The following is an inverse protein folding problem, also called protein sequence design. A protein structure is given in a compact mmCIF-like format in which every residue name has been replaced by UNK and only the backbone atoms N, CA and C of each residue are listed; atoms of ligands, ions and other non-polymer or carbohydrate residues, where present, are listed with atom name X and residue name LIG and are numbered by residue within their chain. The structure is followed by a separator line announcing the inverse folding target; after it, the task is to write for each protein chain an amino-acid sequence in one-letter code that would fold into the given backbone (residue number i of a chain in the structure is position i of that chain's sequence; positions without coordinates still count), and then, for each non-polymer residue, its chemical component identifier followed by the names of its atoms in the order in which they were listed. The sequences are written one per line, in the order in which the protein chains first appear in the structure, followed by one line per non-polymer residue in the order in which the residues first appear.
data_IF_355118259144
#
_entry.id   IF_355118259144
#
_cell.length_a   1.000
_cell.length_b   1.000
_cell.length_c   1.000
_cell.angle_alpha   90.00
_cell.angle_beta   90.00
_cell.angle_gamma   90.00
#
_symmetry.space_group_name_H-M   'P 1'
#
loop_
_entity.id
_entity.type
_entity.pdbx_description
1 polymer ?
#
# COMPACT_ATOMS: atom_id res chain seq x y z
N UNK A 1 32.41 43.68 -16.50
CA UNK A 1 32.71 42.26 -17.10
C UNK A 1 33.38 41.78 -15.78
N UNK A 2 32.85 40.60 -15.29
CA UNK A 2 33.46 39.97 -14.27
C UNK A 2 34.07 38.74 -14.76
N UNK A 3 35.00 38.30 -14.50
CA UNK A 3 35.34 36.72 -14.78
C UNK A 3 35.28 35.27 -13.96
N UNK A 4 34.28 34.43 -14.61
CA UNK A 4 34.50 33.58 -14.09
C UNK A 4 35.98 32.57 -13.12
N UNK A 5 35.11 31.96 -11.93
CA UNK A 5 36.80 30.75 -11.49
C UNK A 5 36.12 29.59 -12.15
N UNK A 6 37.52 29.06 -12.23
CA UNK A 6 37.29 27.52 -11.93
C UNK A 6 38.20 27.47 -10.92
N UNK A 7 37.37 25.80 -10.10
CA UNK A 7 38.17 25.36 -9.12
C UNK A 7 39.06 24.13 -9.38
N UNK A 8 40.45 23.65 -9.79
CA UNK A 8 40.87 23.09 -10.05
C UNK A 8 41.87 22.24 -8.61
N UNK A 9 41.66 21.33 -8.04
CA UNK A 9 42.58 20.71 -6.83
C UNK A 9 43.24 20.00 -7.19
N UNK A 10 44.89 20.12 -7.30
CA UNK A 10 45.38 18.76 -7.21
C UNK A 10 46.20 18.66 -6.08
N UNK A 11 46.28 17.26 -6.37
CA UNK A 11 46.69 16.17 -5.50
C UNK A 11 48.26 16.99 -4.56
N UNK A 12 48.46 16.53 -3.63
CA UNK A 12 49.71 16.59 -2.65
C UNK A 12 50.37 15.24 -2.28
N UNK A 13 51.61 14.96 -2.47
CA UNK A 13 52.34 13.82 -2.12
C UNK A 13 53.35 14.13 -1.27
N UNK A 14 53.36 13.64 0.27
CA UNK A 14 54.35 13.46 0.85
C UNK A 14 55.56 12.35 1.08
N UNK A 15 56.59 12.30 0.56
CA UNK A 15 57.37 11.10 0.84
C UNK A 15 58.35 11.58 2.32
N UNK A 16 57.69 10.10 3.06
CA UNK A 16 59.27 10.31 4.50
C UNK A 16 59.99 8.65 4.37
N UNK A 17 60.82 8.95 4.71
CA UNK A 17 61.60 7.28 4.20
C UNK A 17 62.84 7.58 5.91
N UNK A 18 62.40 6.42 5.94
CA UNK A 18 63.83 6.14 7.46
C UNK A 18 63.28 4.70 8.43
N UNK A 19 64.11 4.01 8.24
CA UNK A 19 64.26 3.42 9.53
C UNK A 19 64.14 1.64 9.68
N UNK A 20 65.23 0.91 9.62
CA UNK A 20 65.11 -0.20 9.88
C UNK A 20 65.45 -0.72 11.59
N UNK A 21 64.35 -1.68 12.15
CA UNK A 21 64.41 -2.69 13.15
C UNK A 21 63.98 -3.67 13.71
N UNK A 22 64.71 -4.75 13.52
CA UNK A 22 64.14 -5.76 13.75
C UNK A 22 63.06 -6.12 14.88
N UNK A 23 62.28 -6.70 15.37
CA UNK A 23 61.93 -7.79 16.63
C UNK A 23 60.92 -8.49 16.53
N UNK A 24 61.15 -10.10 16.69
CA UNK A 24 60.86 -11.18 16.61
C UNK A 24 59.33 -11.36 16.26
N UNK A 25 59.21 -11.73 15.44
CA UNK A 25 57.77 -12.97 14.68
C UNK A 25 57.48 -13.94 16.06
N UNK A 26 56.50 -13.36 16.14
CA UNK A 26 55.86 -14.83 17.47
C UNK A 26 55.42 -16.13 16.65
N UNK A 27 54.66 -17.02 17.00
CA UNK A 27 54.25 -17.79 16.45
C UNK A 27 52.36 -17.77 15.55
N UNK A 28 52.42 -17.83 14.33
CA UNK A 28 51.34 -17.76 13.96
C UNK A 28 50.13 -19.32 14.61
N UNK A 29 49.38 -18.63 15.70
CA UNK A 29 48.39 -19.92 16.39
C UNK A 29 47.20 -19.85 15.12
N UNK A 30 47.15 -21.36 14.41
CA UNK A 30 46.12 -21.63 13.45
C UNK A 30 44.57 -21.66 14.11
N UNK A 31 44.05 -20.74 14.03
CA UNK A 31 42.65 -20.72 14.66
C UNK A 31 41.89 -21.08 13.86
N UNK A 32 41.33 -22.60 13.76
CA UNK A 32 40.38 -23.48 12.77
C UNK A 32 39.13 -22.34 13.02
N UNK A 33 38.84 -21.97 12.37
CA UNK A 33 37.03 -21.40 12.25
C UNK A 33 36.25 -21.94 12.19
N UNK A 34 35.56 -22.38 13.27
CA UNK A 34 34.24 -23.37 13.24
C UNK A 34 33.19 -22.53 12.77
N UNK A 35 32.98 -23.64 11.46
CA UNK A 35 32.10 -22.88 10.25
C UNK A 35 30.60 -22.99 11.37
N UNK A 36 29.92 -22.00 12.00
CA UNK A 36 28.67 -22.00 12.41
C UNK A 36 27.41 -22.30 11.61
N UNK A 37 27.10 -23.01 10.81
CA UNK A 37 26.25 -23.47 10.05
C UNK A 37 24.84 -22.50 10.97
N UNK A 38 24.94 -21.53 10.43
CA UNK A 38 23.22 -20.81 10.98
C UNK A 38 22.59 -21.60 9.87
N UNK A 39 21.49 -22.52 10.18
CA UNK A 39 20.68 -23.40 10.22
C UNK A 39 19.89 -22.65 9.73
N UNK A 40 19.15 -22.02 8.15
CA UNK A 40 18.27 -21.16 7.67
C UNK A 40 17.19 -21.69 8.09
N UNK A 41 15.92 -20.79 8.74
CA UNK A 41 14.75 -21.70 8.71
C UNK A 41 14.47 -22.42 8.01
N UNK A 42 13.83 -23.92 8.26
CA UNK A 42 13.55 -24.40 7.69
C UNK A 42 12.18 -23.90 6.83
N UNK A 43 12.38 -23.77 5.57
CA UNK A 43 10.91 -23.84 4.68
C UNK A 43 10.06 -24.58 5.58
N UNK A 44 9.18 -23.74 6.20
CA UNK A 44 7.65 -24.66 6.58
C UNK A 44 7.26 -24.79 4.65
N UNK A 45 6.93 -26.60 4.71
CA UNK A 45 6.55 -26.51 3.75
C UNK A 45 4.40 -25.97 3.35
N UNK A 46 4.72 -25.39 3.02
CA UNK A 46 3.17 -24.66 2.18
C UNK A 46 2.24 -26.24 2.50
N UNK A 47 0.92 -25.70 2.89
CA UNK A 47 -0.03 -26.47 2.28
C UNK A 47 -0.56 -26.49 1.19
N UNK A 48 -1.07 -27.11 0.53
CA UNK A 48 -1.51 -26.71 -0.97
C UNK A 48 -3.08 -26.89 -0.70
N UNK A 49 -4.30 -26.09 -1.74
CA UNK A 49 -5.59 -25.14 -1.42
C UNK A 49 -5.79 -25.92 -2.92
N UNK A 50 -6.95 -26.83 -3.08
CA UNK A 50 -6.95 -26.97 -4.81
C UNK A 50 -8.67 -26.87 -5.03
N UNK A 51 -9.19 -26.53 -4.12
CA UNK A 51 -10.71 -26.07 -3.85
C UNK A 51 -10.99 -24.82 -2.62
N UNK A 52 -12.03 -24.52 -2.46
CA UNK A 52 -13.06 -23.82 -1.62
C UNK A 52 -12.93 -24.48 -0.06
N UNK A 53 -11.80 -23.46 0.75
CA UNK A 53 -11.56 -24.11 2.30
C UNK A 53 -11.72 -22.92 3.13
N UNK A 54 -11.59 -23.85 4.59
CA UNK A 54 -11.78 -22.51 5.24
C UNK A 54 -9.84 -23.00 5.98
N UNK A 55 -9.28 -21.56 6.14
CA UNK A 55 -7.50 -21.65 6.51
C UNK A 55 -7.55 -21.02 8.01
N UNK A 56 -8.03 -22.24 9.43
CA UNK A 56 -8.13 -21.87 10.48
C UNK A 56 -6.89 -22.23 11.14
N UNK A 57 -5.82 -22.17 10.40
CA UNK A 57 -4.45 -22.35 11.26
C UNK A 57 -3.69 -21.85 10.46
N UNK A 58 -2.68 -20.84 11.58
CA UNK A 58 -1.70 -19.96 11.15
C UNK A 58 -0.36 -20.57 10.34
N UNK A 59 0.28 -20.20 9.00
CA UNK A 59 1.43 -20.93 8.27
C UNK A 59 1.02 -20.62 6.95
N UNK A 60 1.49 -21.08 5.78
CA UNK A 60 1.85 -20.83 4.17
C UNK A 60 1.10 -22.28 3.70
N UNK A 61 0.33 -21.33 2.69
CA UNK A 61 -0.93 -21.67 2.04
C UNK A 61 -0.68 -21.51 0.65
N UNK A 62 -0.50 -22.45 -0.55
CA UNK A 62 -0.31 -22.15 -1.91
C UNK A 62 -1.60 -22.83 -2.48
N UNK A 63 -2.03 -22.41 -3.86
CA UNK A 63 -3.18 -22.55 -4.76
C UNK A 63 -2.40 -23.12 -5.70
N UNK A 64 -2.90 -24.64 -5.57
CA UNK A 64 -2.37 -25.58 -6.67
C UNK A 64 -2.92 -25.70 -7.64
N UNK A 65 -3.77 -25.05 -8.11
CA UNK A 65 -4.53 -24.63 -9.57
C UNK A 65 -5.98 -23.92 -9.46
N UNK A 66 -6.12 -23.31 -10.01
CA UNK A 66 -7.30 -22.67 -10.69
C UNK A 66 -8.61 -23.53 -10.45
N UNK A 67 -9.65 -22.57 -9.50
CA UNK A 67 -10.65 -23.12 -8.71
C UNK A 67 -11.44 -22.54 -9.41
N UNK A 68 -12.42 -23.30 -10.25
CA UNK A 68 -13.45 -22.97 -11.50
C UNK A 68 -15.06 -23.39 -10.45
N UNK A 69 -15.88 -22.16 -10.74
CA UNK A 69 -17.46 -22.49 -10.19
C UNK A 69 -16.98 -22.99 -8.78
N UNK A 70 -16.73 -21.53 -7.78
CA UNK A 70 -16.71 -21.77 -6.71
C UNK A 70 -17.95 -21.60 -5.72
N UNK A 71 -18.92 -22.60 -5.50
CA UNK A 71 -19.83 -22.21 -5.40
C UNK A 71 -19.80 -21.94 -3.51
N UNK A 72 -20.29 -21.23 -3.18
CA UNK A 72 -20.30 -20.96 -1.65
C UNK A 72 -21.53 -20.57 -1.38
N UNK A 73 -21.89 -20.63 -0.03
CA UNK A 73 -23.58 -20.16 0.05
C UNK A 73 -23.08 -18.63 0.44
N UNK A 74 -23.79 -18.20 0.50
CA UNK A 74 -24.32 -16.53 0.81
C UNK A 74 -23.89 -16.41 1.88
N UNK A 75 -22.77 -15.10 1.82
CA UNK A 75 -22.29 -14.46 3.36
C UNK A 75 -20.87 -15.52 3.68
N UNK A 76 -20.54 -15.82 2.34
CA UNK A 76 -19.06 -16.60 2.45
C UNK A 76 -18.15 -16.30 1.56
N UNK A 77 -16.76 -16.69 2.08
CA UNK A 77 -15.49 -17.15 0.62
C UNK A 77 -15.26 -18.12 0.68
N UNK A 78 -14.26 -18.48 -0.85
CA UNK A 78 -14.45 -19.47 -1.41
C UNK A 78 -12.70 -19.88 -0.31
N UNK A 79 -11.87 -19.04 -0.55
CA UNK A 79 -11.03 -19.63 0.29
C UNK A 79 -11.01 -18.31 1.57
N UNK A 80 -11.40 -18.66 2.98
CA UNK A 80 -11.67 -18.35 4.11
C UNK A 80 -10.63 -18.07 5.15
N UNK A 81 -9.97 -17.32 5.64
CA UNK A 81 -9.12 -17.08 6.78
C UNK A 81 -9.83 -16.25 7.78
N UNK A 82 -9.03 -17.16 8.63
CA UNK A 82 -9.93 -16.77 9.80
C UNK A 82 -8.59 -17.16 11.46
N UNK A 83 -7.65 -17.27 10.65
CA UNK A 83 -6.47 -17.56 11.81
C UNK A 83 -5.10 -16.64 11.03
N UNK A 84 -4.20 -16.21 12.35
CA UNK A 84 -3.53 -15.28 12.24
C UNK A 84 -2.02 -15.77 11.80
N UNK A 85 -0.96 -14.90 11.22
CA UNK A 85 0.25 -15.11 10.48
C UNK A 85 0.04 -16.18 9.65
N UNK A 86 -1.16 -15.78 8.65
CA UNK A 86 -1.53 -16.72 7.47
C UNK A 86 -0.56 -15.95 6.34
N UNK A 87 0.24 -17.16 4.72
CA UNK A 87 0.39 -16.58 4.05
C UNK A 87 -0.30 -17.04 2.75
N UNK A 88 -1.00 -16.57 1.90
CA UNK A 88 -1.83 -17.22 0.66
C UNK A 88 -1.01 -17.09 -0.38
N UNK A 89 -0.61 -17.94 -0.94
CA UNK A 89 0.07 -17.74 -2.46
C UNK A 89 -0.51 -18.18 -3.59
N UNK A 90 -1.16 -17.90 -4.81
CA UNK A 90 -2.05 -18.25 -5.54
C UNK A 90 -1.38 -18.42 -6.72
N UNK A 91 0.28 -18.42 -6.40
CA UNK A 91 1.14 -18.71 -7.62
C UNK A 91 0.20 -18.60 -9.06
N UNK A 92 -0.44 -17.33 -9.37
CA UNK A 92 -1.46 -16.93 -10.36
C UNK A 92 -2.06 -17.76 -10.72
N UNK A 93 -2.76 -18.69 -10.07
CA UNK A 93 -3.99 -19.05 -10.17
C UNK A 93 -5.16 -18.40 -9.56
N UNK A 94 -6.09 -18.61 -10.40
CA UNK A 94 -7.41 -18.24 -10.45
C UNK A 94 -8.69 -19.08 -9.64
N UNK A 95 -9.50 -18.01 -8.08
CA UNK A 95 -10.47 -18.68 -8.29
C UNK A 95 -12.19 -17.70 -8.85
N UNK A 96 -12.35 -18.81 -9.38
CA UNK A 96 -13.71 -18.54 -10.51
C UNK A 96 -15.03 -18.72 -9.40
N UNK A 97 -15.84 -17.76 -9.59
CA UNK A 97 -16.95 -17.53 -8.62
C UNK A 97 -18.22 -17.92 -9.89
N UNK A 98 -19.40 -17.14 -9.20
CA UNK A 98 -20.76 -17.29 -10.03
C UNK A 98 -21.25 -16.11 -9.75
N UNK A 99 -20.85 -15.05 -9.23
CA UNK A 99 -21.76 -13.74 -9.39
C UNK A 99 -22.60 -13.53 -8.22
N UNK A 100 -22.72 -14.79 -6.62
CA UNK A 100 -23.82 -14.49 -6.11
C UNK A 100 -23.36 -13.84 -5.53
N UNK A 101 -24.39 -12.52 -4.80
CA UNK A 101 -24.64 -11.73 -3.95
C UNK A 101 -24.07 -12.23 -2.63
N UNK A 102 -22.96 -11.56 -2.05
CA UNK A 102 -22.35 -11.43 -0.62
C UNK A 102 -21.81 -12.84 -0.50
N UNK A 103 -20.90 -12.90 -1.80
CA UNK A 103 -19.99 -13.78 -1.69
C UNK A 103 -18.63 -13.07 -2.38
N UNK A 104 -17.35 -14.16 -1.63
CA UNK A 104 -16.31 -13.65 -1.71
C UNK A 104 -14.93 -14.79 -2.43
N UNK A 105 -14.37 -14.01 -3.63
CA UNK A 105 -13.19 -15.09 -3.68
C UNK A 105 -12.01 -15.45 -2.79
N UNK A 106 -12.09 -14.42 -2.13
CA UNK A 106 -10.76 -14.89 -0.71
C UNK A 106 -11.48 -13.62 0.52
N UNK A 107 -11.69 -14.23 1.52
CA UNK A 107 -12.68 -13.56 2.69
C UNK A 107 -11.28 -13.82 4.03
N UNK A 108 -10.47 -12.54 4.18
CA UNK A 108 -10.20 -12.60 5.62
C UNK A 108 -11.09 -12.20 6.38
N UNK A 109 -10.99 -12.82 7.64
CA UNK A 109 -12.49 -12.17 8.88
C UNK A 109 -11.48 -12.48 10.18
N UNK A 110 -11.36 -11.14 10.97
CA UNK A 110 -10.87 -11.68 12.08
C UNK A 110 -9.73 -12.18 12.75
N UNK A 111 -8.75 -11.22 11.92
CA UNK A 111 -7.64 -12.46 11.59
C UNK A 111 -6.68 -11.27 11.38
N UNK A 112 -5.35 -11.58 11.70
CA UNK A 112 -3.84 -10.25 11.95
C UNK A 112 -2.70 -11.07 10.88
N UNK A 113 -2.09 -10.11 10.66
CA UNK A 113 -0.80 -10.54 9.80
C UNK A 113 -1.22 -11.77 8.88
N UNK A 114 -1.77 -10.88 8.20
CA UNK A 114 -2.49 -11.83 6.61
C UNK A 114 -1.99 -11.05 5.49
N UNK A 115 -0.80 -12.25 4.91
CA UNK A 115 -0.57 -12.33 3.21
C UNK A 115 -1.25 -12.85 2.57
N UNK A 116 -2.08 -11.95 1.36
CA UNK A 116 -2.71 -12.52 0.47
C UNK A 116 -1.71 -12.34 -1.22
N UNK A 117 -1.76 -13.20 -1.81
CA UNK A 117 -0.67 -12.69 -2.91
C UNK A 117 -0.82 -13.60 -4.06
N UNK A 118 -0.07 -12.93 -5.65
CA UNK A 118 -0.01 -13.63 -6.62
C UNK A 118 -1.34 -14.68 -6.91
N UNK A 119 -2.35 -13.83 -7.25
CA UNK A 119 -3.62 -14.73 -7.42
C UNK A 119 -4.68 -13.74 -8.59
N UNK A 120 -5.59 -14.42 -8.68
CA UNK A 120 -6.83 -13.89 -9.61
C UNK A 120 -8.24 -14.10 -9.11
N UNK A 121 -9.19 -12.89 -8.74
CA UNK A 121 -10.28 -13.38 -8.13
C UNK A 121 -11.26 -12.41 -9.26
N UNK A 122 -11.96 -13.72 -10.05
CA UNK A 122 -13.48 -13.44 -10.99
C UNK A 122 -14.57 -13.74 -10.88
N UNK A 123 -15.57 -13.15 -11.12
CA UNK A 123 -17.12 -13.54 -11.19
C UNK A 123 -17.34 -13.77 -9.47
N UNK A 124 -17.02 -12.78 -8.86
CA UNK A 124 -17.50 -12.70 -7.11
C UNK A 124 -18.60 -11.52 -7.26
N UNK A 125 -19.44 -11.32 -5.88
CA UNK A 125 -19.46 -10.21 -5.77
C UNK A 125 -18.30 -9.26 -4.83
N UNK A 126 -17.38 -10.11 -4.06
CA UNK A 126 -16.21 -9.28 -3.52
C UNK A 126 -14.79 -10.18 -4.07
N UNK A 127 -14.24 -9.57 -4.86
CA UNK A 127 -13.13 -10.41 -5.28
C UNK A 127 -12.36 -10.71 -4.13
N UNK A 128 -11.74 -10.01 -3.58
CA UNK A 128 -11.24 -9.97 -1.55
C UNK A 128 -11.92 -8.88 -1.12
N UNK A 129 -12.39 -9.91 -0.08
CA UNK A 129 -12.74 -8.82 0.73
C UNK A 129 -12.21 -9.46 2.66
N UNK A 130 -11.95 -7.64 3.26
CA UNK A 130 -10.74 -8.22 4.33
C UNK A 130 -11.91 -7.19 4.92
N UNK A 131 -11.98 -7.75 6.58
CA UNK A 131 -13.06 -7.63 7.66
C UNK A 131 -12.79 -7.74 8.63
N UNK A 132 -12.71 -6.66 9.54
CA UNK A 132 -12.37 -6.97 11.01
C UNK A 132 -11.04 -7.45 11.27
N UNK A 133 -9.60 -6.95 10.63
CA UNK A 133 -8.48 -7.74 10.73
C UNK A 133 -7.58 -6.61 10.40
N UNK A 134 -6.43 -7.09 11.04
CA UNK A 134 -5.47 -5.99 11.07
C UNK A 134 -4.01 -6.78 10.57
N UNK A 135 -3.17 -5.36 9.93
CA UNK A 135 -1.74 -5.65 9.34
C UNK A 135 -1.96 -6.69 8.14
N UNK A 136 -2.99 -6.79 7.44
CA UNK A 136 -3.17 -6.82 6.13
C UNK A 136 -2.54 -6.77 5.13
N UNK A 137 -1.89 -7.31 3.94
CA UNK A 137 -1.15 -7.12 3.01
C UNK A 137 -1.86 -7.85 1.94
N UNK A 138 -2.73 -7.60 1.06
CA UNK A 138 -2.79 -7.78 -0.24
C UNK A 138 -2.29 -7.32 -1.66
N UNK A 139 -1.52 -8.18 -2.38
CA UNK A 139 -0.16 -7.55 -3.04
C UNK A 139 -0.15 -8.60 -4.30
N UNK A 140 0.00 -7.74 -5.76
CA UNK A 140 0.20 -8.44 -6.57
C UNK A 140 -1.55 -9.57 -7.10
N UNK A 141 -2.29 -8.94 -6.39
CA UNK A 141 -3.46 -9.45 -7.39
C UNK A 141 -4.08 -8.80 -8.45
N UNK A 142 -5.08 -9.40 -8.81
CA UNK A 142 -5.89 -9.18 -10.16
C UNK A 142 -7.25 -9.94 -9.99
N UNK A 143 -7.48 -8.41 -9.74
CA UNK A 143 -9.41 -9.30 -9.70
C UNK A 143 -10.36 -8.26 -10.90
N UNK A 144 -11.27 -9.04 -11.49
CA UNK A 144 -11.81 -8.53 -12.63
C UNK A 144 -13.45 -9.19 -12.42
N UNK A 145 -14.12 -8.30 -13.03
CA UNK A 145 -15.87 -8.70 -13.59
C UNK A 145 -16.23 -9.15 -11.87
N UNK A 146 -15.92 -8.73 -10.63
CA UNK A 146 -16.99 -8.93 -9.65
C UNK A 146 -17.49 -7.30 -9.53
N UNK A 147 -18.64 -7.45 -8.37
CA UNK A 147 -18.99 -6.29 -7.80
C UNK A 147 -18.31 -5.33 -7.64
N UNK A 148 -17.35 -6.04 -6.36
CA UNK A 148 -16.58 -4.88 -5.56
C UNK A 148 -15.27 -5.98 -6.12
N UNK A 149 -13.73 -4.83 -6.20
CA UNK A 149 -12.70 -5.80 -6.82
C UNK A 149 -12.32 -5.64 -5.43
N UNK A 150 -12.07 -5.21 -4.54
CA UNK A 150 -11.27 -5.34 -3.28
C UNK A 150 -12.21 -4.65 -2.22
N UNK A 151 -12.72 -4.96 -1.36
CA UNK A 151 -13.35 -4.62 -0.18
C UNK A 151 -12.94 -4.76 1.25
N UNK A 152 -12.65 -3.26 2.00
CA UNK A 152 -12.09 -3.29 2.81
C UNK A 152 -12.77 -2.92 4.28
N UNK A 153 -13.30 -3.55 5.09
CA UNK A 153 -14.05 -3.02 6.26
C UNK A 153 -13.67 -3.20 7.31
N UNK A 154 -13.75 -2.21 8.43
CA UNK A 154 -13.10 -2.01 9.54
C UNK A 154 -11.58 -2.86 10.06
N UNK A 155 -10.79 -2.38 9.25
CA UNK A 155 -9.19 -3.38 8.94
C UNK A 155 -8.32 -2.26 8.61
N UNK A 156 -7.08 -2.63 9.22
CA UNK A 156 -5.78 -1.89 8.38
C UNK A 156 -5.14 -2.65 6.96
N UNK A 157 -4.97 -2.23 5.95
CA UNK A 157 -4.59 -3.00 5.16
C UNK A 157 -3.45 -1.87 4.07
N UNK A 158 -2.54 -3.14 3.42
CA UNK A 158 -1.82 -2.94 2.53
C UNK A 158 -1.66 -3.35 1.33
N UNK A 159 -2.04 -2.42 0.56
CA UNK A 159 -2.61 -3.06 -1.07
C UNK A 159 -1.26 -2.20 -1.71
N UNK A 160 -0.69 -3.78 -2.21
CA UNK A 160 0.51 -3.19 -3.34
C UNK A 160 0.57 -4.21 -4.77
N UNK A 161 0.98 -3.10 -5.52
CA UNK A 161 1.18 -4.06 -7.01
C UNK A 161 -0.50 -4.47 -7.53
N UNK A 162 -1.50 -4.04 -7.24
CA UNK A 162 -2.43 -4.42 -7.48
C UNK A 162 -3.24 -4.31 -9.04
N UNK A 163 -4.04 -5.12 -9.58
CA UNK A 163 -4.91 -4.57 -10.62
C UNK A 163 -6.51 -4.87 -10.43
N UNK A 164 -7.02 -4.14 -10.04
CA UNK A 164 -8.92 -4.16 -10.21
C UNK A 164 -9.13 -3.49 -11.45
N UNK A 165 -10.45 -3.99 -11.95
CA UNK A 165 -10.66 -3.49 -12.67
C UNK A 165 -12.16 -4.15 -13.15
N UNK A 166 -12.95 -3.74 -14.30
CA UNK A 166 -14.28 -4.45 -15.10
C UNK A 166 -15.17 -5.16 -14.12
N UNK A 167 -14.92 -4.33 -12.82
CA UNK A 167 -16.04 -4.42 -11.74
C UNK A 167 -17.62 -3.65 -11.56
N UNK A 168 -18.53 -3.65 -10.64
CA UNK A 168 -19.14 -1.95 -10.77
C UNK A 168 -18.63 -1.33 -9.53
N UNK A 169 -17.58 -1.48 -8.90
CA UNK A 169 -16.66 -0.70 -7.73
C UNK A 169 -15.44 -1.59 -7.56
N UNK A 170 -13.98 -0.49 -8.07
CA UNK A 170 -13.00 -1.00 -7.68
C UNK A 170 -12.11 -1.45 -6.49
N UNK A 171 -12.35 -0.41 -5.58
CA UNK A 171 -11.72 -0.54 -4.33
C UNK A 171 -12.91 0.11 -3.41
N UNK A 172 -12.96 -0.40 -2.34
CA UNK A 172 -13.83 0.01 -1.59
C UNK A 172 -13.11 0.01 0.32
N UNK A 173 -12.52 1.49 0.70
CA UNK A 173 -12.34 1.03 1.48
C UNK A 173 -13.11 2.33 2.85
N UNK A 174 -13.61 1.12 4.37
CA UNK A 174 -14.55 2.22 5.04
C UNK A 174 -14.02 2.95 6.10
N UNK A 175 -12.04 3.18 6.48
CA UNK A 175 -11.90 3.17 7.17
C UNK A 175 -10.33 3.51 6.61
N UNK A 176 -10.16 4.49 5.43
CA UNK A 176 -9.22 4.22 4.93
C UNK A 176 -7.68 4.79 5.48
N UNK A 177 -8.03 5.77 6.95
CA UNK A 177 -6.89 6.38 7.17
C UNK A 177 -5.64 5.35 7.45
N UNK A 178 -5.80 4.29 7.37
CA UNK A 178 -4.35 2.85 8.21
C UNK A 178 -4.58 2.19 6.76
N UNK A 179 -5.04 2.24 5.95
CA UNK A 179 -4.82 1.54 4.57
C UNK A 179 -3.50 2.74 3.70
N UNK A 180 -2.51 1.31 3.19
CA UNK A 180 -1.34 1.79 2.22
C UNK A 180 -1.58 1.51 1.09
N UNK A 181 -1.83 2.62 -0.08
CA UNK A 181 -1.98 1.70 -1.55
C UNK A 181 -0.81 2.42 -2.40
N UNK A 182 0.06 1.56 -2.37
CA UNK A 182 1.14 1.71 -3.25
C UNK A 182 1.19 0.88 -4.50
N UNK A 183 1.25 1.67 -5.66
CA UNK A 183 1.31 1.10 -7.24
C UNK A 183 0.43 0.33 -7.78
N UNK A 184 -0.87 0.31 -7.45
CA UNK A 184 -2.01 0.04 -7.48
C UNK A 184 -2.95 0.28 -8.99
N UNK A 185 -3.17 -0.03 -9.74
CA UNK A 185 -3.93 -0.03 -11.23
C UNK A 185 -5.78 -0.32 -11.06
N UNK A 186 -6.44 0.44 -10.65
CA UNK A 186 -7.99 0.56 -10.40
C UNK A 186 -8.22 1.25 -11.46
N UNK A 187 -9.19 0.40 -12.59
CA UNK A 187 -9.93 1.85 -13.33
C UNK A 187 -10.67 0.44 -14.28
N UNK A 188 -11.40 1.09 -15.26
CA UNK A 188 -12.41 0.49 -15.69
C UNK A 188 -13.80 -0.32 -14.53
N UNK A 189 -14.37 0.39 -13.81
CA UNK A 189 -15.00 -0.03 -12.91
C UNK A 189 -16.21 0.62 -13.32
N UNK A 190 -17.37 0.60 -13.34
CA UNK A 190 -18.68 1.16 -14.33
C UNK A 190 -19.05 2.24 -13.10
N UNK A 191 -18.83 2.13 -12.00
CA UNK A 191 -19.62 2.89 -11.11
C UNK A 191 -18.21 4.04 -10.38
N UNK A 192 -17.18 3.60 -9.53
CA UNK A 192 -16.15 4.30 -9.07
C UNK A 192 -14.85 3.12 -9.18
N UNK A 193 -14.11 3.52 -9.12
CA UNK A 193 -12.46 3.25 -9.14
C UNK A 193 -12.50 3.10 -7.42
N UNK A 194 -12.06 3.96 -6.86
CA UNK A 194 -11.82 3.89 -5.29
C UNK A 194 -12.91 5.11 -4.78
N UNK A 195 -13.39 3.95 -3.77
CA UNK A 195 -14.71 4.53 -2.68
C UNK A 195 -13.86 4.81 -1.28
N UNK A 196 -13.55 5.86 -0.60
CA UNK A 196 -13.44 5.84 0.57
C UNK A 196 -14.42 6.92 1.45
N UNK A 197 -14.54 6.99 2.89
CA UNK A 197 -15.07 8.01 3.36
C UNK A 197 -14.44 9.19 2.70
N UNK A 198 -15.28 10.23 2.19
CA UNK A 198 -15.06 11.81 1.43
C UNK A 198 -15.41 12.88 2.70
N UNK A 199 -14.99 13.89 2.68
CA UNK A 199 -15.17 15.30 3.35
C UNK A 199 -16.00 16.18 1.94
N UNK A 200 -17.33 16.33 2.33
CA UNK A 200 -17.50 17.63 1.53
C UNK A 200 -17.04 19.00 1.89
N UNK A 201 -15.81 19.51 1.23
CA UNK A 201 -16.06 20.93 1.17
C UNK A 201 -16.73 22.25 0.33
N UNK A 202 -17.65 23.08 0.82
CA UNK A 202 -18.16 23.82 -0.05
C UNK A 202 -18.08 25.32 0.39
N UNK A 203 -17.34 25.96 -0.64
CA UNK A 203 -16.52 27.16 -0.90
C UNK A 203 -17.72 28.10 -1.91
N UNK A 204 -17.55 28.89 -1.30
CA UNK A 204 -18.52 30.14 -2.47
C UNK A 204 -19.54 29.32 -3.14
N UNK A 205 -20.23 28.35 -3.09
CA UNK A 205 -21.41 27.29 -3.42
C UNK A 205 -20.83 26.71 -4.45
N UNK A 206 -19.50 26.19 -5.01
CA UNK A 206 -18.73 24.94 -5.31
C UNK A 206 -18.62 24.07 -4.20
N UNK A 207 -18.87 22.50 -4.60
CA UNK A 207 -19.20 21.50 -3.71
C UNK A 207 -17.92 21.12 -4.09
N UNK A 208 -16.89 20.35 -3.54
CA UNK A 208 -15.62 19.64 -3.66
C UNK A 208 -15.69 18.65 -2.66
N UNK A 209 -15.61 17.43 -3.25
CA UNK A 209 -15.77 15.89 -2.42
C UNK A 209 -14.02 15.24 -2.25
N UNK A 210 -13.52 15.51 -1.10
CA UNK A 210 -11.87 15.44 -1.04
C UNK A 210 -11.61 14.26 0.06
N UNK A 211 -11.17 13.38 -0.25
CA UNK A 211 -10.23 12.88 0.87
C UNK A 211 -10.93 10.86 0.42
N UNK A 212 -10.33 10.13 1.54
CA UNK A 212 -9.05 9.92 1.94
C UNK A 212 -7.53 10.40 1.40
N UNK A 213 -6.75 11.85 1.20
CA UNK A 213 -5.68 11.76 0.37
C UNK A 213 -4.77 10.29 0.01
N UNK A 214 -4.82 10.22 -1.09
CA UNK A 214 -3.61 8.97 -1.39
C UNK A 214 -2.28 9.20 -1.57
N UNK A 215 -1.46 8.61 -1.41
CA UNK A 215 -0.06 8.69 -1.78
C UNK A 215 0.26 6.90 -2.22
N UNK A 216 -0.19 7.78 -3.52
CA UNK A 216 -0.13 6.56 -4.84
C UNK A 216 1.55 5.95 -4.78
N UNK A 217 2.57 7.14 -5.04
CA UNK A 217 3.78 6.09 -5.20
C UNK A 217 4.92 6.03 -3.81
N UNK A 218 4.33 6.24 -2.60
CA UNK A 218 5.43 5.98 -1.27
C UNK A 218 5.86 6.69 -1.04
N UNK A 219 6.30 8.05 -1.31
CA UNK A 219 7.23 9.00 -0.63
C UNK A 219 6.95 9.78 0.36
N UNK A 220 5.21 9.35 1.00
CA UNK A 220 4.90 10.28 1.25
C UNK A 220 4.35 11.66 1.53
N UNK A 221 4.45 12.05 -0.16
CA UNK A 221 3.28 13.05 -0.32
C UNK A 221 1.95 12.31 -0.94
N UNK A 222 0.86 13.17 -0.30
CA UNK A 222 -0.37 12.77 -0.78
C UNK A 222 -1.02 13.55 -2.30
N UNK A 223 -0.16 12.92 -3.16
CA UNK A 223 -0.46 13.81 -4.25
C UNK A 223 -2.29 13.74 -4.82
N UNK A 224 -2.93 12.41 -4.49
CA UNK A 224 -4.25 12.28 -5.12
C UNK A 224 -5.28 12.71 -3.75
N UNK A 225 -5.39 14.25 -3.60
CA UNK A 225 -5.95 15.13 -2.87
C UNK A 225 -7.20 14.61 -2.11
N UNK A 226 -8.13 14.37 -3.52
CA UNK A 226 -9.91 13.86 -3.56
C UNK A 226 -9.48 12.16 -3.66
N UNK A 227 -8.56 11.62 -3.38
CA UNK A 227 -8.81 9.92 -3.03
C UNK A 227 -9.08 9.34 -4.09
N UNK A 228 -9.64 9.89 -5.48
CA UNK A 228 -10.04 8.88 -6.29
C UNK A 228 -8.73 7.84 -7.17
N UNK A 229 -8.18 7.50 -7.04
CA UNK A 229 -7.19 7.01 -7.30
C UNK A 229 -6.44 7.15 -8.33
N UNK A 230 -6.34 9.10 -8.74
CA UNK A 230 -6.21 9.55 -10.25
C UNK A 230 -5.10 10.81 -9.38
N UNK A 231 -3.74 11.01 -9.95
CA UNK A 231 -3.34 12.27 -9.92
C UNK A 231 -3.55 13.26 -11.18
N UNK A 232 -3.97 14.61 -10.69
CA UNK A 232 -4.56 15.32 -11.97
C UNK A 232 -4.83 16.52 -12.03
N UNK A 233 -5.36 17.38 -12.65
CA UNK A 233 -5.85 18.66 -12.62
C UNK A 233 -7.31 18.93 -11.23
N UNK A 234 -7.97 18.45 -10.93
CA UNK A 234 -8.56 18.10 -9.83
C UNK A 234 -8.00 18.23 -8.45
N UNK A 235 -6.59 17.48 -8.53
CA UNK A 235 -5.99 17.64 -7.23
C UNK A 235 -5.51 18.71 -6.85
N UNK A 236 -4.78 19.14 -7.60
CA UNK A 236 -4.06 20.52 -8.21
C UNK A 236 -4.91 21.61 -7.34
N UNK A 237 -6.13 21.34 -7.55
CA UNK A 237 -7.29 22.80 -7.56
C UNK A 237 -8.14 22.42 -6.61
N UNK A 238 -8.11 21.06 -6.04
CA UNK A 238 -8.32 20.72 -4.31
C UNK A 238 -7.36 20.90 -3.29
N UNK A 239 -6.67 21.00 -3.84
CA UNK A 239 -5.59 21.70 -2.40
C UNK A 239 -5.69 23.06 -1.79
N UNK A 240 -5.43 24.05 -2.65
CA UNK A 240 -5.97 25.43 -2.60
C UNK A 240 -7.13 25.72 -2.02
N UNK A 241 -7.69 24.91 -2.67
CA UNK A 241 -9.72 25.80 -2.02
C UNK A 241 -9.77 24.76 -1.14
N UNK A 242 -9.30 23.42 -0.37
CA UNK A 242 -9.50 23.16 1.07
C UNK A 242 -8.47 23.96 1.86
N UNK A 243 -6.93 24.55 1.37
CA UNK A 243 -6.76 25.44 2.28
C UNK A 243 -7.44 26.48 3.03
N UNK A 244 -8.05 27.26 1.86
CA UNK A 244 -8.88 28.33 2.12
C UNK A 244 -9.89 27.85 3.43
N UNK A 245 -10.67 26.91 2.63
CA UNK A 245 -11.66 26.46 3.29
C UNK A 245 -11.44 26.36 4.97
N UNK A 246 -10.51 26.08 5.47
CA UNK A 246 -10.01 25.12 6.55
C UNK A 246 -9.67 26.52 7.19
N UNK A 247 -8.82 27.40 6.53
CA UNK A 247 -8.32 28.86 6.95
C UNK A 247 -9.32 29.90 7.70
N UNK A 248 -10.84 29.63 6.65
CA UNK A 248 -12.35 30.34 6.91
C UNK A 248 -13.03 29.86 7.47
N UNK A 249 -12.70 28.64 8.12
CA UNK A 249 -13.70 27.76 8.87
C UNK A 249 -14.84 27.71 8.53
N UNK A 250 -14.83 27.19 6.85
CA UNK A 250 -16.42 26.72 6.30
C UNK A 250 -16.32 25.32 5.99
N UNK A 251 -14.56 24.82 5.88
CA UNK A 251 -14.83 23.12 5.93
C UNK A 251 -14.49 22.45 7.13
N UNK A 252 -15.54 21.43 7.13
CA UNK A 252 -15.47 20.52 8.49
C UNK A 252 -14.04 19.38 7.83
N UNK A 253 -13.00 19.33 8.11
CA UNK A 253 -12.02 18.56 7.63
C UNK A 253 -11.47 17.51 8.38
N UNK A 254 -11.44 16.44 8.72
CA UNK A 254 -10.97 15.36 9.52
C UNK A 254 -9.62 15.67 10.17
N UNK A 255 -9.38 15.29 11.36
CA UNK A 255 -7.46 16.09 11.60
C UNK A 255 -6.62 15.22 11.12
N UNK A 256 -6.94 14.49 10.72
CA UNK A 256 -6.25 12.60 10.13
C UNK A 256 -5.92 13.29 8.86
N UNK A 257 -6.82 13.98 8.22
CA UNK A 257 -6.95 14.45 6.45
C UNK A 257 -5.96 15.48 6.60
N UNK A 258 -6.34 16.72 7.53
CA UNK A 258 -5.10 18.21 7.52
C UNK A 258 -3.60 17.27 7.55
N UNK A 259 -3.13 16.66 8.72
CA UNK A 259 -2.15 16.00 9.22
C UNK A 259 -1.34 15.41 7.91
N UNK A 260 -1.98 14.41 7.16
CA UNK A 260 -1.90 14.15 5.97
C UNK A 260 -1.70 15.00 4.36
N UNK A 261 -1.65 16.56 4.77
CA UNK A 261 -1.82 17.37 3.75
C UNK A 261 -0.58 18.71 4.60
N UNK A 262 -0.16 18.47 5.61
CA UNK A 262 0.64 19.15 6.30
C UNK A 262 2.13 18.92 5.10
N UNK A 263 2.81 19.96 4.70
CA UNK A 263 3.13 19.27 2.90
C UNK A 263 4.98 20.39 3.74
N UNK A 264 4.50 21.35 4.47
CA UNK A 264 5.85 21.87 5.17
C UNK A 264 6.31 21.71 6.65
N UNK A 265 5.46 20.71 7.29
CA UNK A 265 5.57 19.99 8.39
C UNK A 265 5.68 20.64 9.79
N UNK A 266 4.86 22.08 9.67
CA UNK A 266 4.58 23.07 10.83
C UNK A 266 3.66 22.60 11.35
N UNK A 267 2.87 21.26 11.13
CA UNK A 267 1.97 20.41 12.28
C UNK A 267 0.18 21.14 12.19
N UNK A 268 0.02 21.91 10.78
CA UNK A 268 -1.13 22.58 10.71
C UNK A 268 -1.11 22.35 9.20
N UNK A 269 -2.36 22.90 8.92
CA UNK A 269 -2.38 22.58 7.14
C UNK A 269 -3.32 24.27 6.98
N UNK A 270 -2.38 24.66 5.89
CA UNK A 270 -3.08 25.88 5.42
C UNK A 270 -2.10 26.64 4.42
N UNK A 271 -1.75 28.00 4.16
CA UNK A 271 -1.61 27.89 3.16
C UNK A 271 -0.50 27.76 2.80
N UNK A 272 0.83 27.45 3.60
CA UNK A 272 2.11 27.33 3.41
C UNK A 272 1.82 26.06 3.19
N UNK A 273 1.18 25.26 3.25
CA UNK A 273 1.23 23.89 2.35
C UNK A 273 1.07 24.01 1.14
N UNK A 274 0.26 24.45 0.53
CA UNK A 274 -0.09 24.84 -0.64
C UNK A 274 1.07 25.11 -1.34
N UNK A 275 1.85 26.03 -1.17
CA UNK A 275 3.28 26.50 -1.55
C UNK A 275 4.14 25.78 -1.09
N UNK A 276 3.78 25.11 -0.28
CA UNK A 276 5.25 23.50 -0.20
C UNK A 276 4.81 22.40 -1.28
N UNK A 277 3.75 21.81 -1.18
CA UNK A 277 3.28 21.27 -2.58
C UNK A 277 3.68 21.80 -4.06
N UNK A 278 3.56 22.77 -4.03
CA UNK A 278 3.88 23.83 -5.39
C UNK A 278 5.30 23.82 -5.36
N UNK A 279 6.14 23.20 -4.69
CA UNK A 279 7.68 24.08 -4.70
C UNK A 279 8.08 25.39 -4.18
N UNK A 280 7.15 25.89 -3.83
CA UNK A 280 7.06 27.32 -3.59
C UNK A 280 7.63 27.95 -2.05
N UNK A 281 8.62 28.45 -1.67
CA UNK A 281 8.18 29.25 0.07
C UNK A 281 8.08 30.78 0.60
N UNK A 282 7.56 30.57 0.90
CA UNK A 282 6.60 32.06 1.34
C UNK A 282 7.96 33.14 0.94
N UNK A 283 7.25 34.31 0.96
CA UNK A 283 7.73 35.49 0.67
C UNK A 283 7.94 36.08 2.16
N UNK A 284 9.41 35.98 1.90
CA UNK A 284 9.83 36.73 3.31
C UNK A 284 9.00 38.65 3.38
#
# INVERSE_FOLDING_TARGET
MLPSRVLVVGLVFVCVVGGVGHVGRPPVASASAASTTTTAPAAQSATAVDSCTAITKSGRYVLARDVHNGKTAISTGCIKIRADDVVLDGRGHMLDGFGVSDTSGVHVAGASNVTVRNLQTKDWNRGVYVQNAAAVTVRDVVTYNNAIGIDVTDSDATLVNNTVRDGLRGLVLDDAWDDDLRRNRIHHNEVIDIYAPMALVNVFGVQLTVGPPLDLDGDGRYEDVTGNGKTGVWDAVSLPVVAVAVTVGVADIPAQQRSALDFDGDGNFDHGDVLAYAGLTPSR
#
